data_IF_974383437319
#
_entry.id   IF_974383437319
#
_cell.length_a   1.000
_cell.length_b   1.000
_cell.length_c   1.000
_cell.angle_alpha   90.00
_cell.angle_beta   90.00
_cell.angle_gamma   90.00
#
_symmetry.space_group_name_H-M   'P 1'
#
loop_
_entity.id
_entity.type
_entity.pdbx_description
1 polymer ?
#
# COMPACT_ATOMS: atom_id res chain seq x y z
N UNK A 1 -3.69 14.50 11.77
CA UNK A 1 -3.84 12.67 12.47
C UNK A 1 -4.30 12.70 13.89
N UNK A 2 -5.65 12.15 14.08
CA UNK A 2 -6.03 10.97 15.60
C UNK A 2 -5.18 9.77 15.88
N UNK A 3 -4.71 10.36 17.21
CA UNK A 3 -4.00 9.47 18.00
C UNK A 3 -4.56 7.84 18.27
N UNK A 4 -4.32 6.70 18.11
CA UNK A 4 -4.73 5.80 18.76
C UNK A 4 -3.56 4.87 19.67
N UNK A 5 -3.86 4.28 20.75
CA UNK A 5 -3.26 3.58 21.52
C UNK A 5 -3.26 1.93 21.19
N UNK A 6 -2.01 1.39 20.41
CA UNK A 6 -1.86 0.55 20.41
C UNK A 6 -0.97 -0.43 21.04
N UNK A 7 -0.95 -1.78 21.37
CA UNK A 7 0.08 -2.54 21.93
C UNK A 7 1.17 -2.90 20.83
N UNK A 8 2.97 -2.55 20.94
CA UNK A 8 3.38 -2.55 19.82
C UNK A 8 4.83 -3.72 20.97
N UNK A 9 5.54 -4.85 20.26
CA UNK A 9 6.21 -5.47 20.54
C UNK A 9 7.55 -4.36 20.15
N UNK A 10 8.32 -3.87 21.35
CA UNK A 10 9.14 -3.43 21.56
C UNK A 10 10.54 -3.74 20.75
N UNK A 11 10.77 -5.19 20.76
CA UNK A 11 11.88 -5.62 19.97
C UNK A 11 11.67 -5.53 18.29
N UNK A 12 10.53 -5.88 17.97
CA UNK A 12 9.87 -5.63 16.75
C UNK A 12 9.78 -3.78 16.37
N UNK A 13 9.47 -3.07 17.21
CA UNK A 13 9.39 -1.30 17.06
C UNK A 13 11.06 -0.81 16.80
N UNK A 14 11.80 -1.58 17.48
CA UNK A 14 13.35 -1.34 17.15
C UNK A 14 13.83 -1.95 16.09
N UNK A 15 13.71 -3.03 15.69
CA UNK A 15 13.88 -3.82 14.81
C UNK A 15 13.63 -2.83 13.14
N UNK A 16 12.58 -2.40 13.58
CA UNK A 16 11.76 -2.27 12.46
C UNK A 16 12.10 -0.52 12.38
N UNK A 17 12.37 0.04 13.34
CA UNK A 17 13.40 1.45 13.45
C UNK A 17 14.67 1.44 12.83
N UNK A 18 15.45 0.12 13.04
CA UNK A 18 16.71 -0.07 12.27
C UNK A 18 16.77 -0.42 11.09
N UNK A 19 15.74 -0.93 10.32
CA UNK A 19 15.58 -1.66 8.83
C UNK A 19 14.96 -0.21 8.20
N UNK A 20 14.09 0.46 8.87
CA UNK A 20 13.73 1.50 8.55
C UNK A 20 14.18 2.95 8.45
N UNK A 21 15.80 3.18 9.19
CA UNK A 21 16.33 4.34 9.40
C UNK A 21 15.47 5.23 9.82
N UNK A 22 14.60 4.93 10.76
CA UNK A 22 13.40 5.78 11.60
C UNK A 22 13.78 5.97 12.92
N UNK A 23 14.33 7.61 13.38
CA UNK A 23 14.12 7.82 15.12
C UNK A 23 13.28 7.66 15.57
N UNK A 24 12.24 7.67 15.30
CA UNK A 24 10.82 7.66 16.06
C UNK A 24 10.00 6.76 15.70
N UNK A 25 8.86 6.23 17.09
CA UNK A 25 7.98 5.29 16.63
C UNK A 25 6.94 6.03 15.78
N UNK A 26 6.23 7.13 15.44
CA UNK A 26 5.74 7.74 14.89
C UNK A 26 5.73 7.81 12.97
N UNK A 27 7.47 7.76 13.23
CA UNK A 27 7.71 7.82 11.99
C UNK A 27 7.70 6.11 11.06
N UNK A 28 8.38 5.42 12.16
CA UNK A 28 8.07 4.06 11.71
C UNK A 28 7.04 3.65 11.65
N UNK A 29 6.00 3.75 12.63
CA UNK A 29 4.95 3.15 12.20
C UNK A 29 4.06 3.68 10.68
N UNK A 30 4.50 5.08 11.12
CA UNK A 30 3.91 5.64 9.44
C UNK A 30 4.10 5.21 8.16
N UNK A 31 6.23 4.97 8.06
CA UNK A 31 6.30 4.45 6.87
C UNK A 31 6.03 2.98 6.84
N UNK A 32 6.00 2.11 7.92
CA UNK A 32 5.48 0.68 7.76
C UNK A 32 4.05 0.34 7.21
N UNK A 33 3.08 1.26 8.01
CA UNK A 33 2.11 1.20 7.45
C UNK A 33 1.75 1.71 5.97
N UNK A 34 2.40 2.94 5.54
CA UNK A 34 2.68 2.98 3.80
C UNK A 34 2.91 2.24 2.86
N UNK A 35 4.03 1.55 3.48
CA UNK A 35 4.42 0.21 2.72
C UNK A 35 3.48 -0.68 2.57
N UNK A 36 2.30 -0.88 3.08
CA UNK A 36 1.46 -1.86 2.60
C UNK A 36 0.04 -1.17 1.89
N UNK A 37 -0.22 0.02 2.60
CA UNK A 37 -1.36 1.05 2.12
C UNK A 37 -1.04 1.21 0.51
N UNK A 38 0.16 1.70 0.40
CA UNK A 38 0.16 2.05 -0.83
C UNK A 38 -0.08 0.71 -1.94
N UNK A 39 1.17 -0.38 -1.78
CA UNK A 39 0.92 -1.62 -2.65
C UNK A 39 -0.08 -2.14 -2.78
N UNK A 40 -1.84 -1.93 -2.28
CA UNK A 40 -2.93 -1.78 -2.47
C UNK A 40 -3.04 -0.70 -4.32
N UNK A 41 -2.60 0.59 -3.75
CA UNK A 41 -3.05 1.75 -4.52
C UNK A 41 -2.12 1.25 -5.88
N UNK A 42 -1.02 1.44 -5.38
CA UNK A 42 -0.44 0.50 -7.16
C UNK A 42 -0.40 -0.52 -7.88
N UNK A 43 -1.27 -1.84 -6.96
CA UNK A 43 -1.72 -3.11 -7.42
C UNK A 43 -3.13 -2.25 -8.44
N UNK A 44 -3.93 -1.45 -7.89
CA UNK A 44 -5.49 -1.19 -8.80
C UNK A 44 -5.20 -0.57 -9.70
N UNK A 45 -3.93 0.67 -9.58
CA UNK A 45 -3.50 1.36 -10.71
C UNK A 45 -2.86 0.72 -12.03
N UNK A 46 -2.07 -0.53 -11.57
CA UNK A 46 -1.62 -1.70 -12.74
C UNK A 46 -3.01 -2.10 -13.29
N UNK A 47 -3.61 -2.57 -12.25
CA UNK A 47 -4.80 -3.50 -13.05
C UNK A 47 -6.08 -2.25 -13.78
N UNK A 48 -5.91 -1.11 -13.37
CA UNK A 48 -6.84 0.09 -14.74
C UNK A 48 -5.73 0.15 -15.81
N UNK A 49 -4.69 0.72 -15.87
CA UNK A 49 -3.55 0.74 -16.79
C UNK A 49 -3.58 -0.56 -17.90
N UNK A 50 -3.70 -2.16 -17.32
CA UNK A 50 -3.92 -2.77 -18.11
C UNK A 50 -5.57 -3.25 -18.55
N UNK A 51 -6.59 -2.96 -17.62
CA UNK A 51 -7.71 -2.64 -18.34
C UNK A 51 -7.52 -1.49 -19.83
N UNK A 52 -7.30 0.18 -19.32
CA UNK A 52 -7.66 0.64 -20.55
C UNK A 52 -6.47 0.49 -21.77
N UNK A 53 -5.56 -0.57 -21.80
CA UNK A 53 -4.55 -0.72 -22.82
C UNK A 53 -5.41 -2.00 -23.40
N UNK A 54 -6.42 -3.00 -23.10
CA UNK A 54 -7.46 -3.69 -23.81
C UNK A 54 -7.80 -2.81 -25.15
N UNK A 55 -8.07 -3.11 -25.94
CA UNK A 55 -8.39 -3.00 -27.43
C UNK A 55 -10.11 -3.17 -26.86
N UNK A 56 -10.71 -2.46 -27.40
CA UNK A 56 -11.62 -2.18 -26.78
C UNK A 56 -12.62 -3.56 -28.47
N UNK A 57 -13.41 -4.33 -28.12
CA UNK A 57 -13.68 -4.92 -28.91
C UNK A 57 -15.32 -4.05 -29.55
N UNK A 58 -15.63 -3.98 -30.55
CA UNK A 58 -17.13 -3.83 -31.16
C UNK A 58 -17.78 -4.05 -30.31
N UNK A 59 -19.02 -3.31 -29.55
CA UNK A 59 -20.02 -3.42 -28.87
C UNK A 59 -20.99 -4.80 -29.53
N UNK A 60 -20.87 -5.00 -30.65
CA UNK A 60 -22.06 -5.87 -31.16
C UNK A 60 -21.17 -7.32 -31.30
N UNK A 61 -19.67 -7.46 -31.07
CA UNK A 61 -19.27 -8.81 -30.88
C UNK A 61 -19.17 -9.00 -29.47
N UNK A 62 -19.05 -8.24 -28.35
CA UNK A 62 -19.18 -9.05 -27.44
C UNK A 62 -20.40 -9.00 -26.23
N UNK A 63 -21.71 -9.10 -27.17
CA UNK A 63 -23.24 -9.80 -26.46
C UNK A 63 -23.38 -10.79 -27.41
N UNK A 64 -22.85 -11.44 -28.73
CA UNK A 64 -23.22 -12.57 -28.82
C UNK A 64 -22.96 -13.93 -28.21
#
# INVERSE_FOLDING_TARGET
MTKRLVDIDDELLERAKSELGCTTIKDTVNRALGLVADARVERVDNALRVLASMPLLERDDAWR
#
